data_IF_621376690082
#
_entry.id   IF_621376690082
#
_cell.length_a   1.000
_cell.length_b   1.000
_cell.length_c   1.000
_cell.angle_alpha   90.00
_cell.angle_beta   90.00
_cell.angle_gamma   90.00
#
_symmetry.space_group_name_H-M   'P 1'
#
loop_
_entity.id
_entity.type
_entity.pdbx_description
1 polymer ?
#
# COMPACT_ATOMS: atom_id res chain seq x y z
N UNK A 1 5.53 -7.23 23.37
CA UNK A 1 4.66 -6.33 23.39
C UNK A 1 4.05 -5.57 22.59
N UNK A 2 2.82 -5.52 22.51
CA UNK A 2 1.68 -5.24 21.10
C UNK A 2 1.87 -4.09 20.93
N UNK A 3 2.70 -3.45 19.87
CA UNK A 3 3.17 -2.07 19.25
C UNK A 3 1.54 -1.65 18.40
N UNK A 4 1.18 -0.90 19.03
CA UNK A 4 0.04 -0.39 18.72
C UNK A 4 0.40 0.66 17.06
N UNK A 5 0.13 -0.16 16.55
CA UNK A 5 0.75 0.24 15.18
C UNK A 5 -0.31 1.34 14.26
N UNK A 6 -1.16 1.28 14.81
CA UNK A 6 -2.71 2.43 14.20
C UNK A 6 -2.41 3.82 14.82
N UNK A 7 -2.51 4.61 13.43
CA UNK A 7 -2.22 5.98 13.31
C UNK A 7 -3.76 6.46 13.89
N UNK A 8 -3.46 7.37 14.59
CA UNK A 8 -4.71 8.86 14.98
C UNK A 8 -5.20 9.45 13.96
N UNK A 9 -6.75 10.19 14.02
CA UNK A 9 -7.35 10.85 12.74
C UNK A 9 -6.00 11.66 12.50
N UNK A 10 -5.58 12.11 13.63
CA UNK A 10 -4.33 13.29 13.30
C UNK A 10 -3.22 13.32 12.90
N UNK A 11 -2.53 12.18 12.75
CA UNK A 11 -1.33 11.75 12.06
C UNK A 11 -2.17 10.89 10.47
N UNK A 12 -2.98 10.52 10.26
CA UNK A 12 -3.72 10.62 9.09
C UNK A 12 -3.95 11.80 8.45
N UNK A 13 -4.45 12.92 8.60
CA UNK A 13 -4.47 14.13 8.29
C UNK A 13 -3.45 14.99 8.22
N UNK A 14 -2.32 14.60 8.99
CA UNK A 14 -0.71 14.99 8.69
C UNK A 14 -0.35 14.46 7.42
N UNK A 15 -0.55 13.20 7.44
CA UNK A 15 -0.03 12.42 5.92
C UNK A 15 -0.75 12.98 4.63
N UNK A 16 -2.25 13.21 5.00
CA UNK A 16 -2.87 13.46 3.66
C UNK A 16 -2.48 15.11 3.39
N UNK A 17 -2.07 15.96 4.22
CA UNK A 17 -1.74 17.47 3.94
C UNK A 17 -0.24 17.15 3.76
N UNK A 18 1.02 16.35 3.58
CA UNK A 18 2.60 16.20 3.34
C UNK A 18 1.70 15.39 1.88
N UNK A 19 1.23 14.44 1.51
CA UNK A 19 1.11 14.01 0.75
C UNK A 19 0.89 14.94 -0.54
N UNK A 20 -0.65 16.33 -0.32
CA UNK A 20 -0.56 17.16 -1.01
C UNK A 20 -0.17 18.49 -1.47
N UNK A 21 0.80 18.33 -0.13
CA UNK A 21 2.29 19.34 -0.67
C UNK A 21 3.15 19.07 -1.41
N UNK A 22 3.52 18.04 -1.32
CA UNK A 22 4.51 16.97 -2.11
C UNK A 22 3.95 16.91 -3.93
N UNK A 23 3.00 16.89 -4.12
CA UNK A 23 2.14 17.01 -5.35
C UNK A 23 2.13 18.46 -5.58
N UNK A 24 1.65 19.53 -4.89
CA UNK A 24 1.66 20.54 -5.04
C UNK A 24 3.10 21.56 -5.57
N UNK A 25 4.39 20.79 -5.22
CA UNK A 25 5.58 21.35 -4.79
C UNK A 25 5.86 20.66 -5.93
N UNK A 26 5.98 19.13 -6.34
CA UNK A 26 6.09 18.63 -7.40
C UNK A 26 5.21 19.17 -8.94
N UNK A 27 4.53 19.58 -8.91
CA UNK A 27 4.04 20.54 -10.31
C UNK A 27 5.26 21.95 -10.04
N UNK A 28 5.29 22.00 -9.57
CA UNK A 28 6.26 23.03 -9.63
C UNK A 28 7.41 23.34 -9.53
N UNK A 29 8.18 22.22 -9.24
CA UNK A 29 9.52 21.67 -9.00
C UNK A 29 10.16 20.66 -9.81
N UNK A 30 8.98 19.79 -10.17
CA UNK A 30 9.75 18.55 -10.62
C UNK A 30 9.93 17.30 -9.97
N UNK A 31 10.09 17.41 -8.38
CA UNK A 31 10.44 16.44 -7.17
C UNK A 31 9.79 16.60 -6.23
N UNK A 32 9.69 15.72 -5.47
CA UNK A 32 8.78 15.96 -3.89
C UNK A 32 9.46 16.62 -3.24
N UNK A 33 8.93 17.32 -2.13
CA UNK A 33 8.85 17.96 -1.17
C UNK A 33 9.54 17.14 -0.26
N UNK A 34 10.32 18.08 0.29
CA UNK A 34 11.42 17.74 1.93
C UNK A 34 10.04 17.96 3.43
N UNK A 35 10.62 16.85 4.16
CA UNK A 35 10.33 16.93 5.17
C UNK A 35 11.59 16.99 6.28
N UNK A 36 11.43 17.75 7.30
CA UNK A 36 11.71 16.86 8.54
C UNK A 36 11.28 16.25 9.46
N UNK A 37 11.65 15.42 9.50
CA UNK A 37 11.21 14.23 10.30
C UNK A 37 11.35 14.53 12.09
N UNK A 38 12.52 15.55 12.46
CA UNK A 38 12.62 15.47 13.76
C UNK A 38 11.35 16.49 13.87
N UNK A 39 10.65 16.93 13.43
CA UNK A 39 9.72 17.75 13.53
C UNK A 39 8.21 17.05 13.70
N UNK A 40 8.19 15.81 13.23
CA UNK A 40 7.25 15.34 13.02
C UNK A 40 6.82 13.84 14.71
N UNK A 41 5.73 13.89 14.74
CA UNK A 41 5.03 12.63 15.77
C UNK A 41 5.80 11.52 15.84
N UNK A 42 6.65 10.72 16.74
CA UNK A 42 7.30 9.31 16.28
C UNK A 42 6.32 8.21 15.31
N UNK A 43 4.91 8.32 15.53
CA UNK A 43 4.48 7.25 14.79
C UNK A 43 4.86 7.69 12.71
N UNK A 44 4.76 8.46 12.89
CA UNK A 44 5.46 8.72 11.27
C UNK A 44 6.76 9.05 10.62
N UNK A 45 7.89 8.43 11.98
CA UNK A 45 9.40 8.44 11.79
C UNK A 45 9.31 6.73 11.69
N UNK A 46 8.45 6.01 11.79
CA UNK A 46 8.95 4.66 11.73
C UNK A 46 8.93 4.24 9.97
N UNK A 47 9.40 3.18 9.86
CA UNK A 47 9.70 2.19 8.71
C UNK A 47 8.45 1.32 8.41
N UNK A 48 7.91 2.49 7.70
CA UNK A 48 6.73 1.43 6.80
C UNK A 48 6.21 1.89 5.13
N UNK A 49 5.62 0.84 4.78
CA UNK A 49 5.49 1.19 3.51
C UNK A 49 4.08 1.16 3.17
N UNK A 50 4.09 2.06 1.92
CA UNK A 50 2.33 2.76 1.76
C UNK A 50 2.30 2.58 0.22
N UNK A 51 0.79 2.77 -0.17
CA UNK A 51 0.29 3.30 -1.44
C UNK A 51 -0.15 4.55 -1.81
N UNK A 52 -0.09 5.27 -2.34
CA UNK A 52 -0.95 6.64 -2.89
C UNK A 52 -1.68 6.28 -3.94
N UNK A 53 -3.00 6.56 -4.19
CA UNK A 53 -4.10 6.43 -5.07
C UNK A 53 -4.67 8.05 -5.14
N UNK A 54 -4.32 8.30 -5.67
CA UNK A 54 -5.05 9.46 -6.41
C UNK A 54 -6.33 9.40 -7.38
N UNK A 55 -7.38 9.90 -7.48
CA UNK A 55 -8.66 9.70 -8.10
C UNK A 55 -8.82 11.40 -8.21
N UNK A 56 -9.82 11.35 -9.48
CA UNK A 56 -10.41 13.02 -9.94
C UNK A 56 -11.64 12.32 -10.03
N UNK A 57 -12.54 12.75 -9.57
CA UNK A 57 -14.57 13.02 -9.71
C UNK A 57 -14.24 11.26 -9.62
N UNK A 58 -13.67 10.33 -8.55
CA UNK A 58 -14.31 9.09 -8.44
C UNK A 58 -13.27 8.35 -9.57
N UNK A 59 -12.34 8.73 -10.29
CA UNK A 59 -11.92 7.69 -11.55
C UNK A 59 -10.17 8.14 -11.01
N UNK A 60 -9.66 6.65 -11.10
CA UNK A 60 -8.26 6.62 -10.72
C UNK A 60 -7.40 7.40 -11.80
N UNK A 61 -6.38 8.47 -11.10
CA UNK A 61 -5.81 9.39 -11.64
C UNK A 61 -4.33 8.88 -11.77
N UNK A 62 -3.83 8.13 -10.65
CA UNK A 62 -2.84 7.37 -10.52
C UNK A 62 -2.60 6.73 -9.39
N UNK A 63 -1.42 5.85 -9.23
CA UNK A 63 -1.41 4.83 -8.03
C UNK A 63 0.27 4.40 -7.74
N UNK A 64 0.76 4.82 -7.24
CA UNK A 64 1.98 3.99 -6.71
C UNK A 64 2.48 4.22 -5.37
N UNK A 65 3.32 2.91 -4.75
CA UNK A 65 3.66 2.55 -3.86
C UNK A 65 4.81 1.40 -4.05
N UNK A 66 5.34 0.64 -2.58
CA UNK A 66 5.28 -0.65 -2.51
C UNK A 66 5.40 -1.81 -1.39
N UNK A 67 5.76 -2.47 -1.13
CA UNK A 67 5.39 -3.16 -0.28
C UNK A 67 6.50 -3.54 0.96
N UNK A 68 7.58 -3.21 0.18
CA UNK A 68 8.52 -3.07 1.24
C UNK A 68 8.97 -1.46 1.95
N UNK A 69 8.98 -1.44 3.16
CA UNK A 69 9.10 -0.63 3.88
C UNK A 69 10.66 0.00 3.49
N UNK A 70 10.67 0.87 2.84
CA UNK A 70 12.37 2.22 2.24
C UNK A 70 12.48 3.02 2.86
N UNK A 71 11.42 3.85 3.26
CA UNK A 71 11.63 5.18 3.95
C UNK A 71 10.85 5.41 5.35
N UNK A 72 10.69 5.85 6.33
CA UNK A 72 9.96 6.37 7.15
C UNK A 72 8.82 6.78 6.31
N UNK A 73 7.65 6.66 7.38
CA UNK A 73 6.04 7.08 6.88
C UNK A 73 5.80 8.04 6.08
N UNK A 74 6.53 9.51 6.74
CA UNK A 74 6.13 10.52 6.45
C UNK A 74 7.13 10.61 4.96
N UNK A 75 8.18 10.19 5.07
CA UNK A 75 8.81 10.80 3.69
C UNK A 75 8.25 9.47 2.36
N UNK A 76 7.90 8.36 3.20
CA UNK A 76 7.28 7.19 2.16
C UNK A 76 6.20 8.00 1.05
N UNK A 77 5.19 7.91 2.30
CA UNK A 77 4.19 9.09 1.19
C UNK A 77 4.85 10.23 0.55
N UNK A 78 5.46 10.97 0.89
CA UNK A 78 5.70 12.56 0.48
C UNK A 78 5.96 12.17 -1.36
N UNK A 79 7.24 11.15 -1.31
CA UNK A 79 7.54 10.24 -2.53
C UNK A 79 6.45 9.51 -2.96
N UNK A 80 5.35 8.79 -2.52
CA UNK A 80 4.56 7.72 -3.31
C UNK A 80 3.50 8.74 -4.28
N UNK A 81 3.02 10.16 -3.12
CA UNK A 81 1.97 10.97 -3.85
C UNK A 81 2.69 11.41 -4.74
N UNK A 82 3.66 12.01 -5.14
CA UNK A 82 4.81 13.13 -5.98
C UNK A 82 4.72 11.48 -7.24
N UNK A 83 5.23 10.81 -6.64
CA UNK A 83 5.37 9.45 -8.19
C UNK A 83 4.02 8.93 -8.74
N UNK A 84 2.59 8.83 -7.30
CA UNK A 84 1.81 9.06 -8.15
C UNK A 84 1.01 10.16 -9.17
N UNK A 85 1.26 11.17 -8.66
CA UNK A 85 1.08 12.15 -9.65
C UNK A 85 1.96 12.59 -10.95
N UNK A 86 3.13 12.07 -11.10
CA UNK A 86 3.81 12.12 -11.76
C UNK A 86 4.72 11.72 -12.69
N UNK A 87 4.55 9.95 -11.89
CA UNK A 87 5.36 9.06 -12.48
C UNK A 87 4.68 8.09 -12.74
N UNK A 88 3.80 7.79 -12.86
CA UNK A 88 2.61 6.70 -13.03
C UNK A 88 2.48 6.70 -14.25
N UNK A 89 3.14 5.87 -15.20
CA UNK A 89 3.56 5.43 -16.70
C UNK A 89 2.07 5.46 -17.52
N UNK A 90 0.96 5.16 -16.57
CA UNK A 90 -0.60 4.62 -17.14
C UNK A 90 -1.22 6.01 -17.21
N UNK A 91 -0.37 7.11 -16.70
CA UNK A 91 -1.30 8.60 -16.73
C UNK A 91 -0.17 9.80 -17.21
N UNK A 92 -1.12 10.59 -18.09
CA UNK A 92 0.02 11.51 -18.10
C UNK A 92 0.17 12.65 -16.85
N UNK A 93 0.88 13.60 -16.36
CA UNK A 93 1.56 14.04 -15.47
C UNK A 93 0.27 14.92 -14.78
N UNK A 94 0.07 14.94 -13.66
CA UNK A 94 -0.58 15.87 -12.74
C UNK A 94 -0.07 17.36 -13.51
N UNK A 95 -1.33 18.26 -13.76
CA UNK A 95 -0.76 19.20 -14.01
C UNK A 95 -0.97 20.79 -12.93
N UNK A 96 -0.87 21.83 -12.64
CA UNK A 96 -1.35 22.58 -11.19
C UNK A 96 -2.08 23.12 -10.91
N UNK A 97 -3.25 23.24 -12.13
CA UNK A 97 -4.54 23.30 -11.60
C UNK A 97 -5.65 21.90 -11.34
N UNK A 98 -4.98 20.86 -11.47
CA UNK A 98 -5.92 19.85 -11.16
C UNK A 98 -5.57 19.26 -9.43
N UNK A 99 -3.93 19.66 -8.87
CA UNK A 99 -3.47 19.10 -7.62
C UNK A 99 -5.12 19.30 -6.72
N UNK A 100 -5.65 21.18 -6.90
CA UNK A 100 -6.72 21.15 -5.98
C UNK A 100 -8.16 20.01 -5.70
N UNK A 101 -8.27 19.34 -6.68
CA UNK A 101 -9.32 18.74 -7.15
C UNK A 101 -9.14 17.12 -7.09
N UNK A 102 -7.95 17.02 -6.60
CA UNK A 102 -7.57 15.59 -6.64
C UNK A 102 -8.09 14.45 -5.09
N UNK A 103 -8.86 13.58 -5.15
CA UNK A 103 -9.19 12.86 -3.70
C UNK A 103 -7.63 11.84 -4.00
N UNK A 104 -6.79 12.43 -2.47
CA UNK A 104 -5.66 11.59 -1.85
C UNK A 104 -6.47 10.24 -1.12
N UNK A 105 -5.83 9.31 -1.43
CA UNK A 105 -6.01 7.98 -0.53
C UNK A 105 -4.69 7.44 -0.46
N UNK A 106 -4.42 7.23 1.11
CA UNK A 106 -3.29 6.58 1.40
C UNK A 106 -3.56 4.87 2.32
N UNK A 107 -2.91 4.17 1.52
CA UNK A 107 -3.27 3.08 2.53
C UNK A 107 -1.40 2.58 2.99
N UNK A 108 -1.64 2.51 4.39
CA UNK A 108 -0.20 1.75 5.17
C UNK A 108 -0.48 0.89 5.54
N UNK A 109 0.93 -0.27 5.35
CA UNK A 109 0.61 -1.60 5.36
C UNK A 109 1.41 -1.68 6.42
N UNK A 110 0.74 -2.76 7.26
CA UNK A 110 1.62 -3.07 8.52
C UNK A 110 2.79 -3.99 8.11
N UNK A 111 3.58 -4.03 8.95
CA UNK A 111 4.56 -4.96 8.89
C UNK A 111 4.59 -6.42 8.28
N UNK A 112 5.38 -7.05 7.32
CA UNK A 112 5.29 -8.24 6.84
C UNK A 112 5.59 -9.54 8.55
N UNK A 113 4.15 -10.30 8.21
CA UNK A 113 4.59 -11.56 9.08
C UNK A 113 4.50 -12.25 8.63
N UNK A 114 5.24 -13.22 8.60
CA UNK A 114 5.75 -14.77 7.73
C UNK A 114 4.44 -16.06 8.81
N UNK A 115 3.84 -16.19 7.45
CA UNK A 115 2.90 -17.40 7.92
C UNK A 115 3.82 -18.71 7.89
N UNK A 116 3.87 -19.62 8.90
CA UNK A 116 4.58 -20.90 9.36
C UNK A 116 3.15 -21.64 8.73
N UNK A 117 3.55 -22.47 7.62
CA UNK A 117 2.64 -24.26 7.15
C UNK A 117 3.31 -24.48 7.19
N UNK A 118 2.91 -26.39 6.83
CA UNK A 118 3.52 -27.66 6.46
C UNK A 118 3.10 -27.73 5.15
N UNK A 119 1.60 -26.95 4.86
CA UNK A 119 1.01 -27.68 3.64
C UNK A 119 0.15 -26.63 3.16
N UNK A 120 -0.16 -26.61 1.79
CA UNK A 120 -1.02 -26.00 1.42
C UNK A 120 -2.95 -25.66 2.21
N UNK A 121 -2.81 -26.86 2.30
CA UNK A 121 -4.35 -26.87 3.08
C UNK A 121 -4.07 -26.18 5.09
N UNK A 122 -2.73 -26.23 5.41
CA UNK A 122 -2.87 -25.81 6.57
C UNK A 122 -2.35 -24.07 6.10
N UNK A 123 -2.27 -23.97 4.98
CA UNK A 123 -1.64 -22.48 5.12
C UNK A 123 -3.14 -21.75 4.55
N UNK A 124 -4.06 -22.48 3.67
CA UNK A 124 -5.48 -21.75 3.46
C UNK A 124 -6.25 -21.84 4.82
N UNK A 125 -6.04 -22.43 5.95
CA UNK A 125 -6.86 -22.06 7.19
C UNK A 125 -6.37 -20.92 7.99
N UNK A 126 -4.59 -20.60 7.68
CA UNK A 126 -4.59 -19.49 8.65
C UNK A 126 -4.60 -17.91 7.89
N UNK A 127 -4.84 -17.68 6.64
CA UNK A 127 -4.94 -16.90 5.87
C UNK A 127 -6.80 -16.23 6.04
N UNK A 128 -6.59 -14.83 6.29
CA UNK A 128 -7.90 -14.62 6.73
C UNK A 128 -8.41 -13.41 5.59
N UNK A 129 -9.74 -14.27 4.46
CA UNK A 129 -10.28 -12.82 3.80
C UNK A 129 -10.63 -11.95 4.22
N UNK A 130 -10.61 -10.90 3.40
CA UNK A 130 -11.22 -9.45 4.01
C UNK A 130 -9.89 -9.02 5.03
N UNK A 131 -8.97 -9.30 5.20
CA UNK A 131 -8.24 -8.78 6.21
C UNK A 131 -6.99 -8.64 5.78
N UNK A 132 -6.38 -10.02 5.61
CA UNK A 132 -4.91 -10.17 4.85
C UNK A 132 -4.67 -9.71 3.54
N UNK A 133 -3.72 -9.02 3.38
CA UNK A 133 -2.93 -9.08 2.36
C UNK A 133 -1.74 -9.93 2.51
N UNK A 134 -1.21 -10.79 0.71
CA UNK A 134 -0.59 -12.24 0.48
C UNK A 134 0.84 -11.04 -0.01
N UNK A 135 2.13 -11.77 0.63
CA UNK A 135 3.35 -11.35 -0.40
C UNK A 135 3.68 -13.30 -0.60
N UNK A 136 3.80 -13.49 -1.82
CA UNK A 136 4.50 -15.30 -1.56
C UNK A 136 5.84 -14.61 -2.71
N UNK A 137 6.46 -15.78 -1.98
CA UNK A 137 8.04 -15.85 -2.53
C UNK A 137 8.38 -16.85 -2.70
N UNK A 138 9.33 -17.64 -4.13
CA UNK A 138 9.83 -18.53 -4.23
C UNK A 138 11.08 -18.74 -4.92
N UNK A 139 12.07 -18.34 -4.76
CA UNK A 139 13.32 -18.38 -5.48
C UNK A 139 13.53 -16.62 -5.92
N UNK A 140 13.15 -16.67 -7.50
CA UNK A 140 12.55 -15.15 -8.40
C UNK A 140 11.33 -14.95 -8.44
N UNK A 141 10.28 -16.14 -8.11
CA UNK A 141 9.57 -16.05 -8.49
C UNK A 141 8.58 -15.00 -6.83
N UNK A 142 7.72 -13.74 -7.24
CA UNK A 142 7.38 -13.09 -6.43
C UNK A 142 6.20 -12.12 -6.40
N UNK A 143 4.92 -12.25 -5.84
CA UNK A 143 3.59 -12.23 -6.05
C UNK A 143 3.03 -11.13 -4.78
N UNK A 144 1.89 -10.15 -5.19
CA UNK A 144 1.40 -9.67 -4.07
C UNK A 144 0.06 -9.53 -4.47
N UNK A 145 -0.77 -9.72 -3.55
CA UNK A 145 -2.10 -9.26 -3.56
C UNK A 145 -2.60 -8.13 -2.35
N UNK A 146 -2.99 -7.25 -2.44
CA UNK A 146 -3.60 -6.20 -1.45
C UNK A 146 -5.03 -7.29 -0.95
N UNK A 147 -5.13 -6.46 0.14
CA UNK A 147 -7.04 -6.62 1.40
C UNK A 147 -7.84 -6.97 0.08
N UNK A 148 -7.75 -5.42 -0.32
CA UNK A 148 -8.86 -4.85 -1.63
C UNK A 148 -9.10 -6.35 -2.13
N UNK A 149 -8.05 -7.08 -3.15
CA UNK A 149 -8.41 -7.68 -3.68
C UNK A 149 -9.52 -8.79 -3.45
N UNK A 150 -9.60 -9.29 -2.62
CA UNK A 150 -10.56 -10.36 -1.56
C UNK A 150 -12.29 -9.89 -2.31
N UNK A 151 -12.52 -8.49 -2.48
CA UNK A 151 -13.45 -8.44 -2.57
C UNK A 151 -14.45 -8.81 -4.26
N UNK A 152 -13.00 -9.21 -5.10
CA UNK A 152 -13.07 -9.79 -6.09
C UNK A 152 -12.45 -11.47 -6.37
N UNK A 153 -11.99 -11.61 -5.57
CA UNK A 153 -11.61 -13.11 -5.25
C UNK A 153 -12.08 -13.49 -3.53
N UNK A 154 -13.26 -13.71 -3.46
CA UNK A 154 -13.68 -14.01 -2.07
C UNK A 154 -13.11 -15.42 -1.56
N UNK A 155 -13.02 -16.26 -2.67
CA UNK A 155 -12.16 -18.04 -2.00
C UNK A 155 -10.91 -17.89 -2.01
N UNK A 156 -10.11 -18.28 -0.80
CA UNK A 156 -8.97 -18.52 -0.74
C UNK A 156 -8.66 -19.30 -1.50
N UNK A 157 -8.46 -20.79 -1.84
CA UNK A 157 -8.22 -21.27 -3.08
C UNK A 157 -8.16 -20.43 -4.36
N UNK A 158 -8.89 -19.89 -4.81
CA UNK A 158 -8.87 -19.17 -5.99
C UNK A 158 -8.38 -18.12 -5.77
N UNK A 159 -7.95 -17.17 -4.50
CA UNK A 159 -6.83 -16.14 -4.35
C UNK A 159 -5.52 -16.53 -4.32
N UNK A 160 -4.82 -17.54 -3.35
CA UNK A 160 -3.76 -18.13 -3.53
C UNK A 160 -3.25 -18.71 -5.15
N UNK A 161 -4.87 -19.34 -5.85
CA UNK A 161 -4.12 -19.36 -7.20
C UNK A 161 -3.76 -18.47 -8.38
N UNK A 162 -4.77 -17.72 -8.26
CA UNK A 162 -4.36 -16.07 -9.06
C UNK A 162 -3.14 -15.52 -8.54
N UNK A 163 -2.47 -15.32 -7.04
CA UNK A 163 -1.54 -15.10 -6.36
C UNK A 163 -0.68 -15.70 -7.04
N UNK A 164 -0.13 -17.30 -7.28
CA UNK A 164 0.72 -18.24 -8.14
C UNK A 164 1.22 -17.13 -9.36
N UNK A 165 -0.39 -17.53 -10.06
CA UNK A 165 -0.16 -17.02 -11.48
C UNK A 165 0.49 -15.81 -11.38
N UNK A 166 0.08 -14.92 -10.91
CA UNK A 166 0.66 -13.35 -10.34
C UNK A 166 2.32 -13.37 -10.44
N UNK A 167 2.77 -14.05 -9.66
CA UNK A 167 3.71 -14.34 -9.36
C UNK A 167 4.58 -15.26 -10.24
N UNK A 168 4.02 -15.35 -11.63
CA UNK A 168 4.62 -16.43 -12.63
C UNK A 168 4.76 -17.76 -12.12
N UNK A 169 3.80 -17.73 -11.21
CA UNK A 169 4.13 -19.57 -10.96
C UNK A 169 2.68 -20.31 -11.57
N UNK A 170 2.60 -21.85 -12.12
CA UNK A 170 1.43 -23.01 -12.28
C UNK A 170 0.37 -22.47 -11.08
N UNK A 171 -0.67 -22.47 -11.26
CA UNK A 171 -1.94 -22.65 -10.25
C UNK A 171 -2.00 -23.36 -9.41
N UNK A 172 -1.62 -24.99 -9.40
CA UNK A 172 -0.96 -26.03 -9.11
C UNK A 172 0.25 -26.38 -8.20
N UNK A 173 1.05 -24.92 -8.30
CA UNK A 173 2.53 -25.08 -7.91
C UNK A 173 2.66 -24.98 -6.83
N UNK A 174 3.64 -26.38 -5.76
CA UNK A 174 3.94 -26.49 -4.78
C UNK A 174 5.53 -26.61 -4.67
N UNK A 175 6.31 -25.95 -3.57
CA UNK A 175 7.70 -26.14 -2.86
C UNK A 175 7.75 -25.89 -1.61
N UNK A 176 8.83 -26.60 -0.52
CA UNK A 176 8.78 -26.51 0.25
C UNK A 176 9.95 -25.25 0.11
N UNK A 177 10.32 -24.73 -0.46
CA UNK A 177 10.94 -23.02 -0.27
C UNK A 177 9.56 -22.04 -0.51
N UNK A 178 8.65 -22.30 -0.45
CA UNK A 178 7.82 -21.48 -1.04
C UNK A 178 7.24 -20.29 0.57
N UNK A 179 7.58 -19.16 0.34
CA UNK A 179 7.13 -18.38 1.97
C UNK A 179 5.89 -17.36 1.50
N UNK A 180 5.30 -17.42 2.52
CA UNK A 180 4.27 -16.57 3.04
C UNK A 180 4.02 -15.16 3.71
N UNK A 181 4.13 -14.47 3.44
CA UNK A 181 4.00 -13.62 4.50
C UNK A 181 2.58 -13.26 4.35
N UNK A 182 2.40 -12.15 5.60
CA UNK A 182 0.84 -11.58 5.86
C UNK A 182 0.92 -10.44 6.36
N UNK A 183 0.20 -9.07 5.63
CA UNK A 183 0.13 -7.57 5.76
C UNK A 183 -1.43 -7.71 6.37
N UNK A 184 -1.92 -6.44 7.11
CA UNK A 184 -2.90 -5.43 6.59
C UNK A 184 -2.58 -3.90 6.31
N UNK A 185 -3.96 -3.89 5.80
CA UNK A 185 -3.46 -2.26 5.18
C UNK A 185 -4.77 -1.45 6.25
N UNK A 186 -3.80 -0.23 6.27
CA UNK A 186 -5.20 0.96 7.02
C UNK A 186 -4.58 1.87 5.90
N UNK A 187 -6.28 2.30 5.41
CA UNK A 187 -6.80 2.80 4.51
C UNK A 187 -7.25 4.37 5.16
N UNK A 188 -7.06 5.83 4.85
CA UNK A 188 -7.89 6.62 4.82
C UNK A 188 -7.60 7.79 3.81
N UNK A 189 -8.65 8.10 3.58
CA UNK A 189 -8.18 9.47 2.34
C UNK A 189 -9.51 10.25 2.43
N UNK A 190 -9.17 11.69 1.40
CA UNK A 190 -10.58 12.31 0.90
C UNK A 190 -11.77 11.32 0.85
N UNK A 191 -13.01 11.48 0.80
CA UNK A 191 -14.36 10.58 0.97
C UNK A 191 -14.58 9.54 1.36
N UNK A 192 -13.47 8.99 2.27
CA UNK A 192 -13.94 8.06 2.91
C UNK A 192 -14.82 7.97 4.14
N UNK A 193 -15.95 7.61 4.62
CA UNK A 193 -16.61 7.73 5.50
C UNK A 193 -16.08 7.50 6.51
N UNK A 194 -15.71 8.25 7.90
CA UNK A 194 -15.31 7.88 9.44
C UNK A 194 -16.46 5.90 9.39
N UNK A 195 -16.25 5.22 9.61
CA UNK A 195 -16.64 4.01 10.23
C UNK A 195 -16.79 4.43 11.63
N UNK A 196 -18.03 4.85 11.90
CA UNK A 196 -18.24 4.94 13.58
C UNK A 196 -18.56 3.88 14.01
#
# INVERSE_FOLDING_TARGET
MSTNHSLSPQHRQLLLELARESIRYGARHGRPAAVDLQQLPPPLQEQRATFVTLQENGQLRGCIGSLEPRRPLAEDVIYNAFAAAFQDPRFPPVTEDEVDNLDIHISVLSPLEEIQFISEQDLLSKIRPGIDGLVLEDGHHRGTFLPAVWESLPNPVDFLRHLKLKAGLPPDYWSNNLRMYRYTTEVFGTDIPEEG
#
